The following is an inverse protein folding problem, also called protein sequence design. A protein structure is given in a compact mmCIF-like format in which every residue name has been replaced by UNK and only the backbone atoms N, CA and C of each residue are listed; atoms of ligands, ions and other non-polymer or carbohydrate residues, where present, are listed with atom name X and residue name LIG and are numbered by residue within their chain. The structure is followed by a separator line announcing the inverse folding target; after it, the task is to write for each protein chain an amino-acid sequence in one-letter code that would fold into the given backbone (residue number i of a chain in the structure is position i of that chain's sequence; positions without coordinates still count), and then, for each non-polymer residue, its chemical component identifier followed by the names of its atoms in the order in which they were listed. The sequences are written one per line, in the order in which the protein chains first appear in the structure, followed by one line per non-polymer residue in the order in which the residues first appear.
data_IF_432669892813
#
_entry.id   IF_432669892813
#
_cell.length_a   1.000
_cell.length_b   1.000
_cell.length_c   1.000
_cell.angle_alpha   90.00
_cell.angle_beta   90.00
_cell.angle_gamma   90.00
#
_symmetry.space_group_name_H-M   'P 1'
#
loop_
_entity.id
_entity.type
_entity.pdbx_description
1 polymer ?
#
# COMPACT_ATOMS: atom_id res chain seq x y z
N UNK A 1 10.83 -19.19 16.53
CA UNK A 1 11.14 -18.01 15.72
C UNK A 1 12.21 -18.96 14.41
N UNK A 2 11.41 -18.88 13.11
CA UNK A 2 11.63 -19.53 11.95
C UNK A 2 11.86 -18.43 10.59
N UNK A 3 12.59 -19.03 9.89
CA UNK A 3 12.75 -17.86 8.45
C UNK A 3 11.48 -18.35 7.72
N UNK A 4 11.11 -17.02 6.60
CA UNK A 4 9.79 -16.73 6.67
C UNK A 4 9.90 -16.33 5.41
N UNK A 5 9.50 -17.57 4.35
CA UNK A 5 9.57 -17.53 2.85
C UNK A 5 8.03 -17.14 2.59
N UNK A 6 8.23 -15.51 1.84
CA UNK A 6 6.88 -15.12 1.16
C UNK A 6 6.69 -15.75 -0.08
N UNK A 7 5.74 -15.59 -0.20
CA UNK A 7 4.49 -15.75 -1.78
C UNK A 7 5.28 -15.00 -2.88
N UNK A 8 5.81 -14.74 -3.90
CA UNK A 8 5.87 -14.05 -4.72
C UNK A 8 4.47 -13.56 -5.64
N UNK A 9 4.28 -12.36 -6.21
CA UNK A 9 2.86 -12.65 -6.95
C UNK A 9 3.53 -11.97 -8.04
N UNK A 10 3.00 -12.33 -9.37
CA UNK A 10 3.28 -12.06 -10.21
C UNK A 10 2.18 -11.35 -11.49
N UNK A 11 2.05 -10.63 -10.77
CA UNK A 11 0.59 -9.27 -11.78
C UNK A 11 1.91 -8.76 -12.78
N UNK A 12 1.46 -8.11 -13.95
CA UNK A 12 1.99 -7.75 -15.34
C UNK A 12 2.36 -6.52 -14.75
N UNK A 13 2.36 -5.80 -14.20
CA UNK A 13 3.07 -4.49 -13.55
C UNK A 13 3.86 -4.60 -12.88
N UNK A 14 4.28 -5.88 -12.36
CA UNK A 14 5.01 -5.89 -11.50
C UNK A 14 7.06 -5.99 -12.06
N UNK A 15 7.62 -5.31 -11.48
CA UNK A 15 8.99 -5.61 -11.84
C UNK A 15 9.69 -6.44 -12.17
N UNK A 16 10.55 -6.72 -13.43
CA UNK A 16 11.63 -8.18 -13.36
C UNK A 16 13.11 -7.95 -12.46
N UNK A 17 13.29 -6.92 -11.66
CA UNK A 17 14.37 -6.55 -11.14
C UNK A 17 14.39 -6.14 -9.81
N UNK A 18 13.53 -5.66 -9.46
CA UNK A 18 13.51 -4.81 -8.26
C UNK A 18 13.38 -6.04 -6.88
N UNK A 19 12.36 -6.69 -7.04
CA UNK A 19 12.19 -8.08 -5.76
C UNK A 19 13.31 -8.95 -6.12
N UNK A 20 13.79 -9.37 -6.89
CA UNK A 20 15.06 -10.20 -7.48
C UNK A 20 16.09 -9.89 -6.86
N UNK A 21 16.47 -8.58 -7.17
CA UNK A 21 17.83 -8.11 -6.72
C UNK A 21 17.34 -7.70 -4.92
N UNK A 22 16.30 -7.00 -4.50
CA UNK A 22 15.79 -7.30 -3.51
C UNK A 22 16.78 -8.15 -2.41
N UNK A 23 15.87 -9.85 -2.94
CA UNK A 23 15.92 -10.43 -2.10
C UNK A 23 17.70 -11.72 -2.13
N UNK A 24 18.07 -10.94 -3.24
CA UNK A 24 19.81 -11.19 -3.54
C UNK A 24 19.53 -12.57 -4.56
N UNK A 25 18.32 -12.27 -5.67
CA UNK A 25 18.17 -13.39 -6.39
C UNK A 25 18.78 -13.14 -8.31
N UNK A 26 19.26 -14.17 -9.13
CA UNK A 26 19.32 -13.78 -10.26
C UNK A 26 18.16 -12.81 -10.58
N UNK A 27 18.81 -11.76 -11.70
CA UNK A 27 18.04 -10.78 -12.50
C UNK A 27 18.53 -11.17 -14.10
N UNK A 28 17.34 -10.60 -14.74
CA UNK A 28 16.23 -10.37 -14.72
C UNK A 28 15.20 -11.83 -13.77
N UNK A 29 14.30 -11.44 -13.48
CA UNK A 29 13.40 -12.70 -13.23
C UNK A 29 12.72 -13.07 -14.33
N UNK A 30 12.72 -14.35 -14.28
CA UNK A 30 11.33 -15.02 -15.04
C UNK A 30 10.24 -14.55 -15.80
N UNK A 31 9.35 -13.81 -14.43
CA UNK A 31 8.19 -13.03 -14.45
C UNK A 31 8.26 -11.65 -13.97
N UNK A 32 7.83 -11.17 -14.03
CA UNK A 32 6.98 -9.87 -13.43
C UNK A 32 7.31 -10.38 -11.89
N UNK A 33 7.55 -9.22 -11.01
CA UNK A 33 7.43 -9.68 -9.48
C UNK A 33 6.78 -8.49 -8.82
N UNK A 34 5.51 -9.09 -8.52
CA UNK A 34 4.79 -7.36 -8.26
C UNK A 34 4.93 -6.99 -6.69
N UNK A 35 4.30 -8.37 -5.81
CA UNK A 35 4.58 -8.10 -4.71
C UNK A 35 5.12 -9.83 -4.04
N UNK A 36 5.89 -9.38 -3.16
CA UNK A 36 6.37 -10.40 -1.52
C UNK A 36 5.38 -10.55 -0.61
N UNK A 37 4.70 -11.40 -0.56
CA UNK A 37 3.45 -11.99 0.28
C UNK A 37 4.73 -12.17 1.61
N UNK A 38 4.37 -11.68 2.94
CA UNK A 38 5.03 -11.95 4.09
C UNK A 38 3.68 -11.78 5.53
N UNK A 39 3.28 -13.31 5.55
CA UNK A 39 2.15 -13.24 6.09
C UNK A 39 0.74 -14.56 5.97
N UNK A 40 0.25 -14.17 6.35
CA UNK A 40 -0.97 -15.68 6.53
C UNK A 40 -1.65 -15.75 5.63
N UNK A 41 -2.14 -15.02 4.87
CA UNK A 41 -3.14 -14.42 3.96
C UNK A 41 -3.84 -15.77 3.27
N UNK A 42 -4.97 -16.18 3.33
CA UNK A 42 -5.49 -17.58 2.78
C UNK A 42 -5.39 -18.25 0.94
N UNK A 43 -5.26 -16.87 0.43
CA UNK A 43 -4.94 -17.11 -0.83
C UNK A 43 -3.53 -17.57 -1.27
N UNK A 44 -2.69 -17.28 -0.52
CA UNK A 44 -0.74 -17.52 -0.95
C UNK A 44 -0.12 -17.15 0.85
N UNK A 45 -0.52 -18.14 1.96
CA UNK A 45 0.06 -18.25 2.65
C UNK A 45 2.00 -18.25 2.51
N UNK A 46 2.71 -17.44 3.32
CA UNK A 46 4.38 -17.51 3.81
C UNK A 46 4.05 -18.97 4.04
N UNK A 47 5.73 -19.83 4.09
CA UNK A 47 6.20 -21.06 4.36
C UNK A 47 7.28 -20.08 5.90
N UNK A 48 7.51 -21.53 6.83
CA UNK A 48 8.18 -21.25 7.86
C UNK A 48 9.50 -22.48 7.19
N UNK A 49 10.68 -22.20 7.62
CA UNK A 49 11.16 -23.50 6.95
C UNK A 49 12.02 -23.46 8.73
N UNK A 50 11.25 -24.75 9.18
CA UNK A 50 11.63 -25.59 10.06
C UNK A 50 12.48 -26.54 10.28
N UNK A 51 13.08 -26.66 11.56
CA UNK A 51 13.75 -28.20 11.45
C UNK A 51 13.59 -29.29 10.43
N UNK A 52 11.65 -29.47 10.53
CA UNK A 52 11.52 -30.86 10.17
C UNK A 52 10.86 -30.76 9.36
N UNK A 53 11.25 -29.32 8.04
CA UNK A 53 10.70 -29.15 6.43
C UNK A 53 10.44 -27.75 6.39
N UNK A 54 9.35 -27.24 5.41
CA UNK A 54 8.46 -26.36 5.26
C UNK A 54 7.07 -26.56 5.89
N UNK A 55 6.74 -25.60 6.92
CA UNK A 55 5.21 -25.80 7.05
C UNK A 55 4.46 -24.46 6.87
N UNK A 56 3.41 -24.42 6.35
CA UNK A 56 2.68 -22.87 6.04
C UNK A 56 2.30 -22.09 7.18
N UNK A 57 2.58 -20.66 7.27
CA UNK A 57 2.35 -19.87 9.04
C UNK A 57 0.77 -20.21 8.69
N UNK A 58 -0.21 -20.33 8.30
CA UNK A 58 -1.32 -20.21 7.77
C UNK A 58 -1.59 -21.91 8.98
N UNK A 59 -1.06 -22.72 8.78
CA UNK A 59 -1.42 -23.96 9.58
C UNK A 59 -0.75 -24.30 10.89
N UNK A 60 0.79 -23.31 10.64
CA UNK A 60 1.35 -22.93 11.98
C UNK A 60 0.24 -22.22 13.14
N UNK A 61 -0.62 -21.46 12.64
CA UNK A 61 -1.77 -20.16 13.08
C UNK A 61 -2.76 -21.64 13.47
N UNK A 62 -3.39 -21.71 12.88
CA UNK A 62 -4.19 -22.78 13.18
C UNK A 62 -3.70 -23.62 14.68
N UNK A 63 -3.21 -24.53 14.18
CA UNK A 63 -2.30 -25.53 15.42
C UNK A 63 -2.01 -25.21 16.60
N UNK A 64 -1.58 -23.61 16.92
CA UNK A 64 -1.00 -23.44 17.82
C UNK A 64 -1.59 -21.87 17.88
N UNK A 65 -2.68 -21.02 17.84
CA UNK A 65 -3.09 -20.02 17.88
C UNK A 65 -2.61 -18.96 19.45
N UNK A 66 -2.69 -19.36 20.49
CA UNK A 66 -2.57 -19.18 21.21
C UNK A 66 -1.01 -18.92 21.26
N UNK A 67 0.12 -19.51 21.41
CA UNK A 67 1.67 -19.31 20.77
C UNK A 67 1.72 -18.80 20.09
N UNK A 68 1.27 -18.80 19.03
CA UNK A 68 1.63 -17.99 17.86
C UNK A 68 0.83 -16.34 17.69
N UNK A 69 0.14 -15.85 17.71
CA UNK A 69 -1.05 -14.56 18.60
C UNK A 69 -0.78 -13.93 19.25
N UNK A 70 -0.66 -14.99 20.67
CA UNK A 70 -1.16 -14.27 21.87
C UNK A 70 -2.68 -13.72 22.38
N UNK A 71 -3.19 -13.67 23.37
CA UNK A 71 -4.39 -13.64 24.04
C UNK A 71 -4.95 -12.50 23.33
N UNK A 72 -3.99 -11.18 23.42
CA UNK A 72 -4.50 -9.99 23.06
C UNK A 72 -4.84 -9.85 21.68
N UNK A 73 -4.55 -10.25 20.75
CA UNK A 73 -4.75 -10.33 19.25
C UNK A 73 -5.77 -10.82 19.33
N UNK A 74 -5.85 -12.52 19.86
CA UNK A 74 -6.82 -12.96 19.75
C UNK A 74 -8.44 -13.00 20.16
N UNK A 75 -7.94 -11.97 21.09
CA UNK A 75 -9.19 -11.62 21.90
C UNK A 75 -9.64 -10.12 20.96
N UNK A 76 -8.97 -9.54 19.96
CA UNK A 76 -9.52 -8.23 19.15
C UNK A 76 -9.95 -9.34 17.88
N UNK A 77 -9.09 -10.09 16.77
CA UNK A 77 -8.63 -10.58 15.60
C UNK A 77 -8.99 -11.63 15.59
N UNK A 78 -9.22 -12.34 16.50
CA UNK A 78 -10.08 -13.73 16.51
C UNK A 78 -8.34 -14.51 16.39
N UNK A 79 -8.61 -15.84 15.57
CA UNK A 79 -7.75 -16.88 15.29
C UNK A 79 -6.88 -16.12 14.29
N UNK A 80 -6.46 -15.16 13.80
CA UNK A 80 -5.83 -14.96 12.59
C UNK A 80 -5.02 -13.86 12.65
N UNK A 81 -4.22 -13.67 11.68
CA UNK A 81 -3.35 -12.45 11.56
C UNK A 81 -3.76 -12.00 11.35
N UNK A 82 -4.09 -10.37 11.69
CA UNK A 82 -4.76 -9.16 11.03
C UNK A 82 -3.79 -8.52 10.40
N UNK A 83 -2.74 -8.70 9.57
CA UNK A 83 -1.91 -7.88 9.20
C UNK A 83 -1.43 -8.75 7.84
N UNK A 84 -0.87 -8.17 6.73
CA UNK A 84 -0.07 -8.52 5.76
C UNK A 84 1.05 -7.39 5.54
N UNK A 85 2.04 -8.25 5.56
CA UNK A 85 3.42 -7.30 5.28
C UNK A 85 3.65 -7.95 3.99
N UNK A 86 4.10 -6.56 3.11
CA UNK A 86 4.66 -7.25 1.21
C UNK A 86 5.71 -6.21 1.02
N UNK A 87 6.67 -6.91 0.20
CA UNK A 87 7.32 -5.85 -0.53
C UNK A 87 6.89 -5.90 -1.99
N UNK A 88 6.23 -4.43 -2.18
CA UNK A 88 5.86 -4.08 -3.42
C UNK A 88 6.59 -3.42 -4.52
N UNK A 89 6.82 -4.04 -6.13
CA UNK A 89 7.74 -3.17 -6.95
C UNK A 89 6.95 -3.22 -8.05
N UNK A 90 6.39 -1.40 -7.80
CA UNK A 90 5.71 -1.18 -9.21
C UNK A 90 7.01 -0.53 -10.08
N UNK A 91 6.52 -1.10 -11.40
CA UNK A 91 7.60 -0.93 -12.97
C UNK A 91 6.71 -0.33 -13.94
N UNK A 92 5.50 -0.39 -13.05
CA UNK A 92 3.91 0.59 -14.08
C UNK A 92 2.71 0.92 -12.95
N UNK A 93 2.18 1.92 -13.16
CA UNK A 93 1.38 2.22 -12.62
C UNK A 93 -0.14 1.01 -12.44
N UNK A 94 -0.72 1.39 -11.02
CA UNK A 94 -1.63 0.45 -10.63
C UNK A 94 -3.00 1.15 -11.27
N UNK A 95 -4.13 0.31 -11.21
CA UNK A 95 -5.16 0.55 -11.19
C UNK A 95 -5.37 2.09 -9.43
N UNK A 96 -6.42 3.00 -10.13
CA UNK A 96 -6.91 3.68 -8.89
C UNK A 96 -7.88 2.66 -8.19
N UNK A 97 -7.35 2.75 -6.68
CA UNK A 97 -8.44 2.62 -6.22
C UNK A 97 -8.60 3.03 -4.45
N UNK A 98 -9.70 2.63 -3.56
CA UNK A 98 -10.33 2.75 -2.52
C UNK A 98 -10.37 2.00 -1.83
N UNK A 99 -10.49 1.58 -0.34
CA UNK A 99 -10.94 0.83 0.85
C UNK A 99 -11.99 1.49 1.52
N UNK A 100 -12.87 0.58 1.49
CA UNK A 100 -13.96 0.88 2.35
C UNK A 100 -13.79 0.85 3.57
N UNK A 101 -14.40 1.69 4.46
CA UNK A 101 -14.52 1.86 6.01
C UNK A 101 -14.93 0.21 6.68
N UNK A 102 -14.62 0.22 8.11
CA UNK A 102 -15.02 -0.91 8.58
C UNK A 102 -16.87 -0.90 8.83
N UNK A 103 -17.25 -0.41 8.60
CA UNK A 103 -19.29 -0.13 8.73
C UNK A 103 -19.15 -0.92 6.90
N UNK A 104 -18.75 0.20 6.30
CA UNK A 104 -18.77 0.07 4.72
C UNK A 104 -18.61 -1.38 4.61
N UNK A 105 -17.28 -2.07 4.98
CA UNK A 105 -17.00 -3.28 4.66
C UNK A 105 -18.04 -4.34 5.45
N UNK A 106 -18.38 -4.26 6.32
CA UNK A 106 -19.20 -5.42 7.26
C UNK A 106 -20.44 -5.01 6.03
N UNK A 107 -21.24 -4.17 6.06
CA UNK A 107 -22.66 -3.79 4.91
C UNK A 107 -22.41 -4.40 3.70
N UNK A 108 -21.44 -4.14 3.01
CA UNK A 108 -20.83 -4.51 1.84
C UNK A 108 -20.98 -5.77 1.31
N UNK A 109 -20.13 -6.67 2.29
CA UNK A 109 -19.96 -8.33 2.58
C UNK A 109 -21.15 -9.04 3.01
N UNK A 110 -22.06 -8.51 4.05
CA UNK A 110 -23.69 -8.85 4.15
C UNK A 110 -24.36 -9.35 2.71
N UNK A 111 -24.17 -7.34 2.31
CA UNK A 111 -24.98 -7.85 0.76
C UNK A 111 -24.76 -8.49 0.02
N UNK A 112 -23.03 -8.42 -0.50
CA UNK A 112 -22.96 -9.41 -1.72
C UNK A 112 -23.43 -11.16 -1.63
N UNK A 113 -23.58 -11.55 -0.15
CA UNK A 113 -23.65 -12.65 0.35
C UNK A 113 -25.09 -13.17 0.53
N UNK A 114 -26.05 -12.17 0.50
CA UNK A 114 -27.02 -12.28 0.50
C UNK A 114 -27.95 -12.33 -1.20
N UNK A 115 -26.93 -11.46 -1.79
CA UNK A 115 -27.05 -11.75 -3.41
C UNK A 115 -26.61 -13.20 -4.00
N UNK A 116 -26.04 -13.66 -3.19
CA UNK A 116 -24.95 -15.09 -3.53
C UNK A 116 -24.01 -14.61 -4.29
N UNK A 117 -23.30 -13.70 -4.66
CA UNK A 117 -22.21 -13.08 -5.38
C UNK A 117 -20.97 -14.13 -4.95
N UNK A 118 -20.27 -15.06 -5.24
CA UNK A 118 -19.34 -15.80 -5.10
C UNK A 118 -18.33 -15.12 -4.66
N UNK A 119 -17.44 -15.23 -3.95
CA UNK A 119 -16.06 -14.46 -3.40
C UNK A 119 -15.16 -14.43 -4.04
N UNK A 120 -15.22 -15.48 -5.38
CA UNK A 120 -13.86 -15.47 -6.51
C UNK A 120 -14.47 -14.38 -7.36
N UNK A 121 -16.25 -14.26 -7.56
CA UNK A 121 -16.50 -13.73 -8.62
C UNK A 121 -15.55 -12.26 -9.46
N UNK A 122 -15.79 -11.76 -10.34
CA UNK A 122 -14.73 -10.72 -10.77
C UNK A 122 -15.64 -9.42 -10.32
N UNK A 123 -16.74 -9.46 -9.96
CA UNK A 123 -18.19 -8.69 -9.62
C UNK A 123 -18.06 -8.39 -8.11
N UNK A 124 -17.44 -9.25 -7.17
CA UNK A 124 -17.18 -9.14 -5.89
C UNK A 124 -16.59 -7.92 -5.41
N UNK A 125 -16.78 -7.21 -4.91
CA UNK A 125 -16.51 -6.13 -4.30
C UNK A 125 -16.14 -6.29 -2.95
N UNK A 126 -16.62 -6.95 -2.33
CA UNK A 126 -16.34 -7.17 -0.78
C UNK A 126 -16.11 -8.64 -0.29
N UNK A 127 -14.62 -8.57 -0.20
CA UNK A 127 -14.25 -10.41 -0.38
C UNK A 127 -14.38 -11.21 1.36
N UNK A 128 -14.27 -9.97 2.39
CA UNK A 128 -14.59 -10.17 3.37
C UNK A 128 -14.55 -8.54 4.33
N UNK A 129 -15.23 -9.13 5.52
CA UNK A 129 -16.04 -7.65 6.53
C UNK A 129 -14.90 -6.84 6.99
N UNK A 130 -13.68 -6.63 6.82
CA UNK A 130 -12.26 -6.08 7.15
C UNK A 130 -12.78 -4.91 6.29
N UNK A 131 -12.31 -3.83 7.07
CA UNK A 131 -12.06 -2.77 6.25
C UNK A 131 -10.06 -2.92 5.90
N UNK A 132 -9.44 -2.12 5.30
CA UNK A 132 -7.65 -1.92 4.95
C UNK A 132 -7.00 -0.87 5.00
N UNK A 133 -6.74 -0.17 6.02
CA UNK A 133 -5.75 0.88 6.37
C UNK A 133 -4.77 0.44 5.91
N UNK A 134 -3.77 0.82 5.15
CA UNK A 134 -2.23 0.71 4.50
C UNK A 134 -1.77 1.65 5.17
N UNK A 135 -0.26 1.12 5.44
CA UNK A 135 1.52 1.72 5.74
C UNK A 135 1.81 1.48 4.24
N UNK A 136 2.17 2.65 3.49
CA UNK A 136 3.55 2.23 2.93
C UNK A 136 4.96 3.01 3.12
N UNK A 137 5.69 2.00 3.01
CA UNK A 137 7.00 3.11 3.74
C UNK A 137 8.30 2.77 2.68
N UNK A 138 8.85 3.79 1.53
CA UNK A 138 9.54 3.67 0.79
C UNK A 138 11.09 2.94 0.72
N UNK A 139 11.04 1.99 0.51
CA UNK A 139 12.74 1.42 0.29
C UNK A 139 13.84 2.00 -0.72
N UNK A 140 12.86 2.56 -1.79
CA UNK A 140 13.46 3.40 -2.76
C UNK A 140 12.88 4.57 -2.98
N UNK A 141 13.20 5.34 -4.24
CA UNK A 141 12.34 6.97 -4.50
C UNK A 141 11.10 6.03 -4.89
N UNK A 142 10.09 6.58 -4.44
CA UNK A 142 8.71 6.01 -4.61
C UNK A 142 7.49 7.03 -4.94
N UNK A 143 6.96 6.53 -5.96
CA UNK A 143 5.75 7.66 -6.28
C UNK A 143 4.67 6.68 -6.41
N UNK A 144 3.60 8.11 -6.06
CA UNK A 144 2.12 7.86 -5.89
C UNK A 144 1.15 9.00 -6.22
N UNK A 145 -0.49 8.28 -6.22
CA UNK A 145 -1.22 9.16 -6.40
C UNK A 145 -1.78 9.02 -4.77
N UNK A 146 -2.49 10.08 -3.92
CA UNK A 146 -3.20 9.48 -2.66
C UNK A 146 -4.04 10.71 -2.14
N UNK A 147 -5.08 10.87 -1.93
CA UNK A 147 -6.22 11.40 -1.43
C UNK A 147 -6.63 12.39 -2.70
N UNK A 148 -7.96 13.34 -2.36
CA UNK A 148 -8.12 14.38 -3.13
C UNK A 148 -7.74 15.86 -2.86
N UNK A 149 -7.07 16.60 -3.91
CA UNK A 149 -6.22 17.88 -3.71
C UNK A 149 -7.39 18.50 -3.69
N UNK A 150 -7.18 19.51 -2.44
CA UNK A 150 -7.57 21.01 -2.54
C UNK A 150 -7.81 21.76 -3.60
N UNK A 151 -9.61 21.65 -3.96
CA UNK A 151 -10.31 22.75 -4.81
C UNK A 151 -9.54 23.52 -5.55
N UNK A 152 -8.90 24.52 -4.54
CA UNK A 152 -7.99 26.00 -5.69
C UNK A 152 -6.82 25.00 -6.46
N UNK A 153 -5.91 24.35 -5.48
CA UNK A 153 -4.70 23.88 -6.13
C UNK A 153 -5.33 22.74 -7.44
N UNK A 154 -6.15 21.92 -7.26
CA UNK A 154 -6.98 21.68 -8.88
C UNK A 154 -7.48 22.12 -9.98
N UNK A 155 -8.12 23.43 -9.64
CA UNK A 155 -8.13 24.67 -10.76
C UNK A 155 -6.76 25.28 -11.06
N UNK A 156 -5.85 25.26 -10.12
CA UNK A 156 -4.38 25.73 -10.64
C UNK A 156 -3.81 25.56 -12.07
N UNK A 157 -3.86 23.69 -11.36
CA UNK A 157 -3.33 22.66 -12.44
C UNK A 157 -4.19 22.64 -13.80
N UNK A 158 -5.56 22.58 -13.39
CA UNK A 158 -6.45 22.18 -15.07
C UNK A 158 -6.15 23.58 -15.48
N UNK A 159 -6.39 25.15 -14.97
CA UNK A 159 -5.97 26.14 -15.88
C UNK A 159 -4.28 25.79 -16.28
N UNK A 160 -3.31 25.67 -15.82
CA UNK A 160 -2.42 25.72 -16.02
C UNK A 160 -1.78 24.47 -17.57
N UNK A 161 -2.70 23.98 -17.72
CA UNK A 161 -2.79 23.09 -18.96
C UNK A 161 -3.66 23.91 -20.09
N UNK A 162 -4.43 24.98 -19.87
CA UNK A 162 -4.56 26.05 -20.82
C UNK A 162 -5.87 25.01 -21.88
N UNK A 163 -6.10 23.95 -21.39
CA UNK A 163 -7.73 23.21 -22.26
C UNK A 163 -8.81 23.93 -22.38
N UNK A 164 -9.62 24.27 -22.86
CA UNK A 164 -10.74 24.97 -22.97
C UNK A 164 -12.11 24.55 -22.63
N UNK A 165 -12.02 23.26 -23.00
CA UNK A 165 -12.73 21.74 -22.93
C UNK A 165 -12.70 21.46 -21.56
N UNK A 166 -12.14 21.47 -20.21
CA UNK A 166 -11.71 21.81 -19.23
C UNK A 166 -12.60 22.97 -17.78
N UNK A 167 -12.88 23.92 -19.20
CA UNK A 167 -13.39 25.41 -18.35
C UNK A 167 -14.67 24.59 -17.29
N UNK A 168 -15.64 23.77 -17.92
CA UNK A 168 -17.13 23.67 -17.22
C UNK A 168 -16.94 22.85 -15.75
N UNK A 169 -15.76 22.21 -15.66
CA UNK A 169 -15.08 21.43 -15.40
C UNK A 169 -14.83 22.01 -13.77
N UNK A 170 -14.19 23.24 -14.33
CA UNK A 170 -13.12 24.18 -13.59
C UNK A 170 -14.53 24.98 -12.68
N UNK A 171 -15.77 25.07 -13.42
CA UNK A 171 -16.63 25.64 -12.33
C UNK A 171 -17.22 24.48 -11.60
N UNK A 172 -17.49 23.46 -11.83
CA UNK A 172 -17.74 22.45 -10.74
C UNK A 172 -17.08 23.09 -9.59
N UNK A 173 -15.77 23.37 -9.54
CA UNK A 173 -15.31 23.15 -8.05
C UNK A 173 -15.14 24.52 -7.66
N UNK A 174 -15.52 25.80 -8.23
CA UNK A 174 -15.44 27.34 -7.65
C UNK A 174 -17.14 27.01 -6.97
N UNK A 175 -17.90 26.81 -8.06
CA UNK A 175 -19.63 27.41 -7.31
C UNK A 175 -19.94 26.44 -5.66
N UNK A 176 -19.02 25.66 -5.25
CA UNK A 176 -19.63 24.83 -4.08
C UNK A 176 -18.31 24.46 -3.21
N UNK A 177 -18.41 23.64 -1.88
CA UNK A 177 -17.11 23.80 -1.24
C UNK A 177 -16.43 22.40 -1.67
N UNK A 178 -14.81 22.57 -0.95
CA UNK A 178 -14.15 21.44 -1.36
C UNK A 178 -14.66 19.81 -2.28
N UNK A 179 -15.06 19.82 -1.17
CA UNK A 179 -15.57 18.52 -0.80
C UNK A 179 -17.24 18.17 -2.24
N UNK A 180 -17.67 18.89 -2.07
CA UNK A 180 -18.95 18.77 -3.28
C UNK A 180 -18.55 18.86 -4.80
N UNK A 181 -17.81 20.01 -4.63
CA UNK A 181 -17.19 20.25 -5.85
C UNK A 181 -15.92 18.95 -6.58
N UNK A 182 -15.46 18.30 -5.78
CA UNK A 182 -14.66 17.36 -6.26
C UNK A 182 -15.54 15.87 -6.26
N UNK A 183 -16.79 16.01 -5.60
CA UNK A 183 -17.27 14.76 -5.80
C UNK A 183 -18.14 14.66 -6.96
N UNK A 184 -18.94 16.23 -7.58
CA UNK A 184 -19.53 16.72 -8.70
C UNK A 184 -18.67 16.16 -9.91
N UNK A 185 -17.26 16.41 -9.20
CA UNK A 185 -16.67 16.43 -10.99
C UNK A 185 -15.62 15.43 -11.26
N UNK A 186 -15.70 14.45 -9.87
CA UNK A 186 -14.94 12.70 -10.21
C UNK A 186 -16.29 12.22 -10.50
N UNK A 187 -17.76 12.47 -9.93
CA UNK A 187 -18.31 11.75 -10.45
C UNK A 187 -18.81 12.16 -12.06
N UNK A 188 -18.75 13.04 -12.55
CA UNK A 188 -18.56 13.60 -13.53
C UNK A 188 -17.97 12.84 -14.63
N UNK A 189 -16.93 13.10 -14.13
CA UNK A 189 -15.80 12.04 -15.41
C UNK A 189 -16.06 10.58 -15.12
N UNK A 190 -16.24 10.02 -14.07
CA UNK A 190 -16.22 8.52 -14.10
C UNK A 190 -17.67 8.38 -14.85
N UNK A 191 -18.69 9.02 -14.88
CA UNK A 191 -19.89 8.42 -15.30
C UNK A 191 -19.78 8.95 -16.84
N UNK A 192 -19.08 9.67 -17.69
CA UNK A 192 -18.68 10.25 -18.96
C UNK A 192 -19.14 9.17 -19.98
N UNK A 193 -20.06 9.28 -20.39
CA UNK A 193 -20.04 8.88 -22.22
C UNK A 193 -19.15 8.61 -23.01
N UNK A 194 -18.50 7.53 -23.34
CA UNK A 194 -17.10 7.29 -24.10
C UNK A 194 -16.49 8.17 -24.74
N UNK A 195 -17.42 8.51 -25.60
CA UNK A 195 -17.21 9.55 -26.91
C UNK A 195 -17.14 10.81 -26.58
N UNK A 196 -17.06 11.44 -25.25
CA UNK A 196 -16.99 12.40 -24.48
C UNK A 196 -15.63 12.29 -23.90
N UNK A 197 -15.26 11.24 -23.54
CA UNK A 197 -13.97 10.86 -22.78
C UNK A 197 -12.69 10.73 -24.02
N UNK A 198 -13.25 10.23 -25.07
CA UNK A 198 -12.24 9.85 -25.79
C UNK A 198 -12.04 11.34 -26.84
N UNK A 199 -13.09 12.41 -26.64
CA UNK A 199 -12.46 13.68 -26.99
C UNK A 199 -11.68 14.45 -26.40
N UNK A 200 -11.90 14.40 -24.36
CA UNK A 200 -11.39 14.67 -23.42
C UNK A 200 -9.96 14.39 -23.01
N UNK A 201 -9.94 13.15 -22.97
CA UNK A 201 -8.56 12.58 -22.67
C UNK A 201 -7.42 12.98 -23.93
N UNK A 202 -7.62 13.11 -24.60
CA UNK A 202 -6.57 13.48 -26.06
C UNK A 202 -5.99 15.03 -25.71
N UNK A 203 -7.22 16.09 -25.30
CA UNK A 203 -7.38 17.25 -25.79
C UNK A 203 -6.63 17.67 -24.17
N UNK A 204 -6.51 16.82 -23.17
CA UNK A 204 -5.81 17.27 -21.90
C UNK A 204 -4.39 16.62 -21.45
N UNK A 205 -3.80 15.84 -22.23
CA UNK A 205 -2.57 14.97 -23.01
C UNK A 205 -2.05 16.22 -23.56
N UNK A 206 -2.53 16.91 -25.16
CA UNK A 206 -1.90 17.80 -25.54
C UNK A 206 -1.63 19.16 -24.79
N UNK A 207 -2.81 19.43 -24.30
CA UNK A 207 -2.24 20.28 -23.02
C UNK A 207 -1.19 20.45 -21.74
N UNK A 208 -1.08 19.07 -21.78
CA UNK A 208 0.15 18.69 -20.60
C UNK A 208 1.35 18.72 -21.79
N UNK A 209 1.17 18.08 -23.04
CA UNK A 209 2.52 18.14 -23.77
C UNK A 209 2.84 19.91 -23.74
N UNK A 210 2.13 20.47 -24.02
CA UNK A 210 1.80 21.56 -24.15
C UNK A 210 2.53 22.37 -23.23
N UNK A 211 2.21 22.24 -21.87
CA UNK A 211 2.73 22.81 -20.44
C UNK A 211 3.86 21.84 -20.39
N UNK A 212 4.55 21.04 -20.48
CA UNK A 212 5.72 20.62 -20.41
C UNK A 212 6.69 21.08 -21.46
N UNK A 213 6.99 21.21 -22.33
CA UNK A 213 7.60 22.19 -23.28
C UNK A 213 7.33 23.55 -23.74
N UNK A 214 6.58 23.93 -22.75
CA UNK A 214 7.34 25.42 -22.26
C UNK A 214 7.77 25.67 -20.97
N UNK A 215 8.67 24.67 -20.66
CA UNK A 215 9.52 24.64 -19.29
C UNK A 215 9.15 25.43 -18.60
N UNK A 216 7.93 25.86 -18.16
CA UNK A 216 7.18 25.65 -16.30
C UNK A 216 6.93 24.29 -15.46
N UNK A 217 7.45 24.85 -14.20
CA UNK A 217 7.67 23.58 -13.21
C UNK A 217 6.76 23.36 -12.68
N UNK A 218 5.98 24.33 -12.29
CA UNK A 218 4.49 23.95 -10.78
C UNK A 218 4.39 23.14 -10.72
N UNK A 219 3.86 22.35 -12.08
CA UNK A 219 3.21 21.26 -12.35
C UNK A 219 3.42 19.99 -13.35
N UNK A 220 5.17 20.13 -13.20
CA UNK A 220 5.53 19.50 -14.18
C UNK A 220 5.39 17.75 -13.59
N UNK A 221 5.44 17.65 -12.60
CA UNK A 221 5.45 16.12 -12.16
C UNK A 221 4.02 15.16 -12.75
N UNK A 222 2.78 16.33 -12.55
CA UNK A 222 1.26 16.49 -12.65
C UNK A 222 1.51 16.05 -14.22
N UNK A 223 1.33 17.19 -14.95
CA UNK A 223 1.63 16.70 -16.23
C UNK A 223 2.16 15.85 -17.19
N UNK A 224 3.54 15.27 -16.38
CA UNK A 224 3.99 14.29 -16.91
C UNK A 224 3.76 13.13 -16.87
N UNK A 225 3.17 12.57 -15.03
CA UNK A 225 2.17 11.57 -14.58
C UNK A 225 0.71 11.31 -15.66
N UNK A 226 0.10 12.44 -16.10
CA UNK A 226 -1.05 12.29 -16.50
C UNK A 226 -0.90 11.92 -18.33
N UNK A 227 0.54 11.91 -18.73
CA UNK A 227 1.03 11.61 -19.98
C UNK A 227 1.31 10.29 -20.10
N UNK A 228 2.14 9.84 -18.91
CA UNK A 228 2.06 8.51 -18.83
C UNK A 228 1.00 7.37 -18.73
N UNK A 229 0.00 8.49 -18.03
CA UNK A 229 -1.25 7.37 -17.75
C UNK A 229 -1.56 7.49 -18.98
N UNK A 230 -2.13 8.44 -19.95
CA UNK A 230 -2.66 8.04 -20.84
C UNK A 230 -2.16 7.26 -22.15
N UNK A 231 -0.58 7.07 -22.12
CA UNK A 231 -0.12 6.31 -23.04
C UNK A 231 -0.26 4.91 -22.71
N UNK A 232 -0.77 4.62 -21.28
CA UNK A 232 -0.83 3.30 -20.94
C UNK A 232 -2.51 3.04 -20.76
N UNK A 233 -2.87 3.73 -20.39
CA UNK A 233 -4.83 3.94 -19.96
C UNK A 233 -5.32 4.47 -21.73
N UNK A 234 -5.28 4.55 -22.46
CA UNK A 234 -5.98 5.16 -23.48
C UNK A 234 -7.74 5.15 -23.31
N UNK A 235 -8.24 5.97 -23.46
CA UNK A 235 -9.94 6.37 -23.17
C UNK A 235 -10.07 6.03 -21.78
N UNK A 236 -9.57 5.72 -20.87
CA UNK A 236 -10.02 5.57 -19.61
C UNK A 236 -10.24 6.93 -18.85
N UNK A 237 -11.33 6.88 -17.96
CA UNK A 237 -11.78 8.27 -17.47
C UNK A 237 -10.69 8.45 -15.61
N UNK A 238 -10.42 7.38 -15.24
CA UNK A 238 -9.03 7.35 -14.66
C UNK A 238 -7.77 8.23 -14.81
N UNK A 239 -7.83 8.20 -16.46
CA UNK A 239 -6.60 9.23 -16.21
C UNK A 239 -6.80 10.93 -15.90
N UNK A 240 -8.40 11.24 -16.41
CA UNK A 240 -8.58 13.00 -15.87
C UNK A 240 -8.53 12.67 -14.09
N UNK A 241 -9.41 11.86 -13.45
CA UNK A 241 -9.30 11.29 -12.08
C UNK A 241 -7.67 11.19 -11.50
N UNK A 242 -6.98 11.34 -11.84
CA UNK A 242 -5.55 11.11 -11.26
C UNK A 242 -5.22 12.73 -11.25
N UNK A 243 -5.77 13.70 -11.75
CA UNK A 243 -5.17 15.27 -11.87
C UNK A 243 -6.13 15.88 -10.61
N UNK A 244 -7.32 14.62 -9.81
CA UNK A 244 -7.74 15.34 -8.74
C UNK A 244 -7.12 14.71 -7.60
N UNK A 245 -6.10 14.58 -7.40
CA UNK A 245 -4.93 13.89 -6.74
C UNK A 245 -4.35 14.34 -6.05
N UNK A 246 -3.37 14.24 -4.44
CA UNK A 246 -2.19 14.47 -4.63
C UNK A 246 -0.83 13.76 -5.19
N UNK A 247 0.02 14.30 -5.77
CA UNK A 247 1.38 13.64 -6.35
C UNK A 247 2.22 13.64 -5.28
N UNK A 248 2.63 12.36 -4.71
CA UNK A 248 3.85 12.41 -3.86
C UNK A 248 4.81 11.48 -3.99
N UNK A 249 5.82 12.16 -4.16
CA UNK A 249 7.22 11.89 -3.95
C UNK A 249 7.43 10.97 -2.79
N UNK A 250 8.27 10.06 -2.44
CA UNK A 250 8.73 9.61 -1.45
C UNK A 250 10.49 8.93 -1.37
N UNK A 251 11.08 9.53 -0.67
CA UNK A 251 12.49 9.20 -0.88
C UNK A 251 12.45 8.11 0.48
N UNK A 252 13.59 7.25 0.21
CA UNK A 252 13.27 5.87 1.08
C UNK A 252 13.39 6.39 2.61
N UNK A 253 12.82 5.74 3.24
CA UNK A 253 11.88 5.46 4.71
C UNK A 253 11.36 6.76 4.86
N UNK A 254 10.67 7.36 4.04
CA UNK A 254 9.41 8.02 4.16
C UNK A 254 8.32 7.49 3.86
N UNK A 255 6.95 7.90 4.74
CA UNK A 255 5.71 6.67 4.45
C UNK A 255 4.61 7.33 4.47
N UNK A 256 3.88 6.93 3.56
CA UNK A 256 2.27 7.57 3.57
C UNK A 256 1.04 6.66 4.08
N UNK A 257 0.12 6.72 5.01
CA UNK A 257 -0.57 6.21 5.69
C UNK A 257 -2.09 6.60 4.55
N UNK A 258 -2.86 5.35 4.13
CA UNK A 258 -4.03 5.35 3.41
C UNK A 258 -5.54 4.55 4.42
N UNK A 259 -6.08 6.04 4.92
CA UNK A 259 -8.04 5.58 5.48
C UNK A 259 -8.26 5.43 4.47
N UNK A 260 -9.21 4.57 5.36
CA UNK A 260 -10.65 3.98 4.15
C UNK A 260 -11.17 5.11 3.39
N UNK A 261 -12.10 4.86 2.51
CA UNK A 261 -12.22 6.21 1.39
C UNK A 261 -11.30 7.21 0.60
N UNK A 262 -10.26 7.06 0.90
CA UNK A 262 -9.05 7.42 0.20
C UNK A 262 -8.88 6.71 -0.69
N UNK A 263 -9.28 7.90 -1.91
CA UNK A 263 -8.32 7.31 -3.38
C UNK A 263 -7.21 7.30 -3.52
N UNK A 264 -6.36 6.20 -4.36
CA UNK A 264 -4.67 6.52 -4.37
C UNK A 264 -4.39 5.63 -5.83
N UNK A 265 -3.18 5.53 -6.10
CA UNK A 265 -2.65 4.32 -6.88
C UNK A 265 -1.23 4.65 -6.97
N UNK A 266 -0.53 3.56 -6.94
CA UNK A 266 0.93 3.62 -7.18
C UNK A 266 1.48 3.76 -8.49
N UNK A 267 2.53 4.77 -8.72
CA UNK A 267 3.16 4.66 -10.15
C UNK A 267 4.55 4.16 -10.26
N UNK A 268 5.09 4.32 -9.46
CA UNK A 268 6.30 3.35 -9.22
C UNK A 268 7.25 3.60 -8.24
N UNK A 269 8.45 2.64 -7.97
CA UNK A 269 9.23 2.07 -7.18
C UNK A 269 9.09 1.11 -6.03
N UNK A 270 9.89 0.94 -5.24
CA UNK A 270 10.00 -0.25 -4.39
C UNK A 270 9.62 0.36 -2.74
N UNK A 271 8.52 -0.32 -2.07
CA UNK A 271 8.14 -0.33 -0.73
C UNK A 271 8.03 -1.28 -0.07
N UNK A 272 8.04 -1.15 1.75
CA UNK A 272 7.37 -2.16 2.43
C UNK A 272 5.69 -1.59 2.63
N UNK A 273 4.76 -2.21 2.32
CA UNK A 273 3.63 -2.11 2.52
C UNK A 273 3.20 -2.90 3.78
N UNK A 274 2.14 -2.44 4.56
CA UNK A 274 1.80 -3.38 5.89
C UNK A 274 0.02 -2.88 5.47
N UNK A 275 -0.60 -3.77 5.38
CA UNK A 275 -1.74 -3.35 5.35
C UNK A 275 -2.41 -4.43 6.46
N UNK A 276 -3.91 -3.93 6.72
CA UNK A 276 -4.84 -4.87 7.84
C UNK A 276 -5.41 -6.11 6.82
N UNK A 277 -5.40 -7.96 6.94
CA UNK A 277 -6.12 -8.65 6.08
C UNK A 277 -7.19 -8.67 6.18
N UNK A 278 -7.37 -7.61 4.79
CA UNK A 278 -8.61 -7.46 3.62
C UNK A 278 -8.28 -7.45 2.56
N UNK A 279 -9.32 -8.04 1.50
CA UNK A 279 -9.35 -7.69 0.07
C UNK A 279 -10.18 -6.89 -0.55
N UNK A 280 -10.81 -6.37 -0.06
CA UNK A 280 -11.86 -5.11 0.17
C UNK A 280 -11.24 -4.15 -0.92
N UNK A 281 -11.76 -3.86 -2.51
CA UNK A 281 -10.99 -2.66 -3.46
C UNK A 281 -12.06 -2.19 -3.99
N UNK A 282 -12.26 -1.38 -4.29
CA UNK A 282 -12.99 -0.98 -5.15
C UNK A 282 -12.17 0.51 -6.20
N UNK A 283 -12.27 0.02 -7.57
CA UNK A 283 -11.10 0.47 -8.90
C UNK A 283 -12.33 1.98 -9.17
N UNK A 284 -11.50 2.56 -9.17
CA UNK A 284 -11.78 4.15 -9.86
C UNK A 284 -11.11 4.28 -11.01
N UNK A 285 -10.46 3.71 -11.95
CA UNK A 285 -10.26 3.56 -13.04
C UNK A 285 -8.63 3.19 -13.12
N UNK A 286 -7.77 3.48 -14.85
CA UNK A 286 -6.28 2.84 -14.60
C UNK A 286 -6.67 1.32 -14.97
N UNK A 287 -7.63 0.46 -15.37
CA UNK A 287 -7.77 -0.73 -14.95
C UNK A 287 -8.71 -1.15 -16.14
N UNK A 288 -8.62 -2.47 -16.55
CA UNK A 288 -9.00 -3.38 -17.19
C UNK A 288 -10.47 -4.09 -16.91
N UNK A 289 -10.56 -4.28 -15.24
CA UNK A 289 -11.33 -5.03 -15.27
C UNK A 289 -12.22 -4.03 -14.50
N UNK A 290 -13.34 -4.94 -13.99
CA UNK A 290 -15.10 -4.15 -13.95
C UNK A 290 -14.42 -3.21 -12.69
N UNK A 291 -15.21 -1.89 -12.97
CA UNK A 291 -15.71 -1.08 -12.28
C UNK A 291 -17.01 -0.96 -11.69
N UNK A 292 -17.11 -1.13 -10.42
CA UNK A 292 -17.97 -0.62 -9.41
C UNK A 292 -18.67 0.78 -9.13
N UNK A 293 -18.84 1.88 -10.34
CA UNK A 293 -19.14 3.39 -10.25
C UNK A 293 -19.94 3.97 -8.96
N UNK A 294 -20.64 3.26 -8.94
CA UNK A 294 -22.18 3.48 -7.79
C UNK A 294 -21.70 3.04 -6.70
N UNK A 295 -20.78 1.70 -6.25
CA UNK A 295 -20.26 1.71 -4.92
C UNK A 295 -19.11 2.68 -4.82
N UNK A 296 -18.23 2.70 -5.38
CA UNK A 296 -16.88 3.69 -5.34
C UNK A 296 -17.33 4.60 -4.93
N UNK A 297 -19.05 5.31 -5.65
CA UNK A 297 -19.13 6.89 -5.16
C UNK A 297 -19.18 6.84 -3.81
N UNK A 298 -19.95 5.51 -3.46
CA UNK A 298 -20.33 5.52 -1.79
C UNK A 298 -18.93 5.30 -0.68
N UNK A 299 -18.32 4.44 -1.53
CA UNK A 299 -16.95 4.44 -0.50
C UNK A 299 -15.96 5.71 -0.04
N UNK A 300 -16.07 6.49 -1.64
CA UNK A 300 -15.18 7.55 -1.61
C UNK A 300 -15.24 9.21 -0.26
N UNK A 301 -13.90 9.31 -0.14
CA UNK A 301 -14.08 10.56 1.35
C UNK A 301 -13.70 11.29 -0.05
N UNK A 302 -14.47 12.34 -0.21
CA UNK A 302 -14.12 13.56 -0.96
C UNK A 302 -13.42 14.87 -0.29
N UNK A 303 -13.56 14.88 1.18
CA UNK A 303 -12.74 15.24 1.69
C UNK A 303 -11.38 15.82 1.33
N UNK A 304 -10.82 16.83 1.03
CA UNK A 304 -9.54 17.39 0.44
C UNK A 304 -8.45 16.98 1.37
N UNK A 305 -7.21 15.91 1.12
CA UNK A 305 -6.26 15.72 2.01
C UNK A 305 -4.93 16.18 1.51
N UNK A 306 -4.58 17.08 2.33
CA UNK A 306 -3.74 17.52 2.37
C UNK A 306 -1.85 16.30 2.68
N UNK A 307 -0.89 16.67 1.81
CA UNK A 307 0.28 15.09 1.91
C UNK A 307 0.80 15.42 3.07
N UNK A 308 0.90 16.62 4.01
CA UNK A 308 1.05 16.24 5.71
C UNK A 308 -0.02 15.98 6.50
N UNK A 309 -1.59 15.34 6.15
CA UNK A 309 -2.02 14.09 6.43
C UNK A 309 -2.15 13.26 5.97
N UNK A 310 -1.63 12.93 4.88
CA UNK A 310 -0.81 11.30 4.36
C UNK A 310 0.08 11.00 4.87
N UNK A 311 0.95 12.04 5.16
CA UNK A 311 2.54 11.29 6.20
C UNK A 311 2.03 11.11 7.61
N UNK A 312 2.24 10.05 7.94
CA UNK A 312 1.71 9.79 9.53
C UNK A 312 3.33 10.52 10.20
N UNK A 313 3.12 10.63 11.08
CA UNK A 313 4.01 11.17 12.15
C UNK A 313 4.92 10.13 12.51
N UNK A 314 6.12 10.47 13.04
CA UNK A 314 7.28 9.16 12.79
C UNK A 314 7.64 9.88 14.68
N UNK A 315 8.32 9.21 15.60
CA UNK A 315 9.41 9.31 16.49
C UNK A 315 10.16 8.14 16.32
N UNK A 316 11.50 8.48 17.01
CA UNK A 316 12.37 7.37 17.77
C UNK A 316 12.33 7.07 19.24
N UNK A 317 12.29 5.76 19.32
CA UNK A 317 12.50 4.94 20.31
C UNK A 317 13.43 4.10 20.55
N UNK A 318 14.45 4.47 20.99
CA UNK A 318 15.98 3.83 21.05
C UNK A 318 16.44 3.60 19.94
N UNK A 319 16.25 2.09 18.92
CA UNK A 319 17.12 1.82 17.95
C UNK A 319 15.93 1.86 16.88
N UNK A 320 14.73 2.36 16.91
CA UNK A 320 13.49 1.89 16.55
C UNK A 320 13.41 3.32 15.97
N UNK A 321 12.91 3.15 14.51
CA UNK A 321 11.90 4.25 14.22
C UNK A 321 10.87 4.39 14.02
N UNK A 322 9.87 4.84 14.90
CA UNK A 322 8.65 4.20 14.54
C UNK A 322 7.49 5.17 13.82
N UNK A 323 6.53 4.54 13.02
CA UNK A 323 5.26 5.28 11.74
C UNK A 323 4.37 5.22 12.98
N UNK A 324 4.07 6.27 13.12
CA UNK A 324 2.34 6.32 14.28
C UNK A 324 1.12 5.88 12.88
N UNK A 325 0.74 5.07 13.37
CA UNK A 325 -0.82 4.80 12.83
C UNK A 325 -1.79 4.41 13.54
N UNK A 326 -3.24 5.15 13.36
CA UNK A 326 -4.33 4.86 13.60
C UNK A 326 -5.01 3.48 13.57
N UNK A 327 -4.50 2.81 13.79
CA UNK A 327 -4.99 1.26 13.69
C UNK A 327 -4.49 0.07 14.41
N UNK A 328 -5.58 -0.67 14.64
CA UNK A 328 -5.01 -1.70 15.99
C UNK A 328 -4.08 -3.13 15.06
N UNK A 329 -4.71 -3.14 13.79
CA UNK A 329 -4.19 -4.43 13.17
C UNK A 329 -2.78 -4.10 12.74
N UNK A 330 -1.97 -3.31 12.59
CA UNK A 330 -0.71 -3.40 12.75
C UNK A 330 -0.20 -1.61 13.36
N UNK A 331 1.21 -2.09 13.93
CA UNK A 331 2.16 -1.34 14.66
C UNK A 331 3.80 -1.16 13.44
N UNK A 332 3.86 -0.66 13.35
CA UNK A 332 5.28 -0.57 12.31
C UNK A 332 6.53 0.36 12.35
N UNK A 333 7.73 -0.20 13.03
CA UNK A 333 9.31 0.17 13.20
C UNK A 333 10.40 -0.18 12.18
N UNK A 334 11.40 0.45 11.59
CA UNK A 334 12.48 0.20 11.64
C UNK A 334 13.43 0.23 12.29
N UNK A 335 13.99 -0.82 12.95
CA UNK A 335 15.31 -1.13 13.88
C UNK A 335 16.55 -0.74 12.86
N UNK A 336 17.37 0.30 13.50
CA UNK A 336 18.49 0.68 12.21
C UNK A 336 19.49 0.43 13.66
N UNK A 337 20.55 -0.80 13.57
CA UNK A 337 21.97 -1.24 13.90
C UNK A 337 23.05 -0.18 13.13
N UNK A 338 23.49 0.95 14.08
CA UNK A 338 24.73 1.69 13.29
C UNK A 338 25.84 1.36 14.26
N UNK A 339 27.09 2.04 14.19
CA UNK A 339 28.46 1.33 14.20
C UNK A 339 28.52 1.32 15.56
N UNK A 340 27.59 2.18 16.57
CA UNK A 340 27.86 2.05 17.80
C UNK A 340 26.89 0.46 18.70
N UNK A 341 26.65 -0.04 18.04
CA UNK A 341 25.57 -1.37 18.18
C UNK A 341 26.58 -2.53 17.44
N UNK A 342 27.42 -2.28 16.50
CA UNK A 342 27.84 -3.35 15.77
C UNK A 342 28.91 -4.42 16.60
N UNK A 343 28.31 -6.12 16.84
CA UNK A 343 29.05 -7.00 17.37
C UNK A 343 28.99 -7.40 18.71
N UNK A 344 27.95 -6.09 19.16
CA UNK A 344 26.96 -6.39 20.85
C UNK A 344 25.71 -6.85 20.77
N UNK A 345 25.36 -7.38 21.39
CA UNK A 345 24.08 -7.64 21.59
C UNK A 345 22.91 -7.12 22.22
N UNK A 346 22.11 -6.31 21.19
CA UNK A 346 21.14 -5.41 21.67
C UNK A 346 19.66 -5.62 21.77
N UNK A 347 18.83 -5.69 23.31
CA UNK A 347 17.81 -5.64 22.90
C UNK A 347 16.81 -4.55 22.33
N UNK A 348 15.81 -5.39 21.61
CA UNK A 348 14.63 -5.01 20.53
C UNK A 348 13.66 -5.54 21.40
N UNK A 349 13.10 -5.08 22.19
CA UNK A 349 11.86 -5.57 22.48
C UNK A 349 10.41 -4.48 21.55
N UNK A 350 9.42 -5.46 21.46
CA UNK A 350 8.31 -4.81 20.81
C UNK A 350 7.04 -3.96 21.95
N UNK A 351 6.90 -2.76 21.07
CA UNK A 351 5.70 -2.36 22.10
C UNK A 351 4.61 -2.58 22.68
N UNK A 352 3.96 -3.62 21.58
CA UNK A 352 2.97 -4.18 21.37
C UNK A 352 2.89 -5.54 21.88
N UNK A 353 2.22 -6.72 22.53
CA UNK A 353 2.35 -7.30 22.49
C UNK A 353 1.57 -8.75 21.55
N UNK A 354 2.20 -9.53 21.19
CA UNK A 354 2.08 -10.50 19.93
C UNK A 354 2.89 -10.63 19.07
N UNK A 355 2.82 -11.49 17.74
CA UNK A 355 3.70 -11.68 17.02
C UNK A 355 4.19 -10.61 16.15
N UNK A 356 5.39 -11.11 15.53
CA UNK A 356 6.28 -9.85 14.96
C UNK A 356 6.60 -10.84 13.26
N UNK A 357 6.14 -9.84 11.96
CA UNK A 357 7.45 -10.13 10.94
C UNK A 357 8.76 -9.30 10.81
N UNK A 358 9.61 -9.67 10.81
CA UNK A 358 10.69 -8.81 10.66
C UNK A 358 11.37 -9.12 9.67
N UNK A 359 11.90 -8.01 8.44
CA UNK A 359 12.33 -7.92 7.29
C UNK A 359 13.38 -7.63 7.28
N UNK A 360 14.70 -7.95 7.22
CA UNK A 360 16.03 -7.39 7.05
C UNK A 360 15.88 -6.38 5.75
N UNK A 361 16.33 -5.02 5.62
CA UNK A 361 15.80 -4.62 4.66
C UNK A 361 17.84 -3.58 3.66
N UNK A 362 17.93 -3.85 4.94
CA UNK A 362 19.92 -3.28 4.64
C UNK A 362 20.54 -4.47 5.63
N UNK A 363 22.03 -4.80 5.18
CA UNK A 363 23.18 -5.39 6.03
C UNK A 363 22.51 -6.98 6.31
N UNK A 364 22.72 -7.05 7.49
CA UNK A 364 22.91 -8.58 8.04
C UNK A 364 22.46 -8.84 9.40
N UNK A 365 21.65 -8.95 9.94
CA UNK A 365 21.52 -9.24 11.21
C UNK A 365 20.79 -10.83 11.80
N UNK A 366 21.73 -11.00 13.04
CA UNK A 366 21.08 -12.39 14.00
C UNK A 366 20.24 -11.78 14.64
N UNK A 367 19.12 -12.08 14.52
CA UNK A 367 18.37 -11.89 15.31
C UNK A 367 17.75 -13.58 16.37
N UNK A 368 17.79 -13.31 17.88
CA UNK A 368 17.81 -14.44 19.07
C UNK A 368 16.31 -13.47 19.24
N UNK A 369 15.34 -15.02 19.54
CA UNK A 369 14.66 -15.52 20.29
C UNK A 369 14.35 -15.99 21.72
N UNK A 370 13.63 -16.32 22.38
CA UNK A 370 13.44 -17.58 23.43
C UNK A 370 14.00 -18.90 23.09
N UNK A 371 13.58 -19.33 21.94
CA UNK A 371 13.53 -20.58 21.20
C UNK A 371 14.75 -21.05 20.68
N UNK A 372 15.70 -19.74 19.56
CA UNK A 372 16.82 -20.10 18.68
C UNK A 372 17.47 -18.53 18.74
N UNK A 373 17.58 -18.95 17.33
CA UNK A 373 18.01 -17.83 16.28
C UNK A 373 17.87 -17.57 15.02
N UNK A 374 18.04 -16.86 14.43
CA UNK A 374 18.01 -16.77 12.96
C UNK A 374 18.76 -15.87 12.54
N UNK A 375 19.38 -15.85 11.39
CA UNK A 375 20.07 -14.53 10.41
C UNK A 375 19.40 -14.52 9.31
N UNK A 376 19.36 -13.04 9.51
CA UNK A 376 18.40 -12.37 8.37
C UNK A 376 19.46 -11.44 7.58
N UNK A 377 19.57 -12.32 6.52
CA UNK A 377 20.50 -10.85 5.09
C UNK A 377 19.05 -10.21 4.68
N UNK A 378 19.74 -9.34 4.03
CA UNK A 378 18.98 -8.27 3.03
C UNK A 378 17.76 -9.09 2.32
N UNK A 379 16.85 -8.80 2.42
CA UNK A 379 15.27 -9.35 1.78
C UNK A 379 15.28 -10.75 2.21
N UNK A 380 15.55 -11.09 3.50
CA UNK A 380 14.82 -12.24 3.91
C UNK A 380 14.30 -11.80 5.54
N UNK A 381 13.18 -12.58 5.73
CA UNK A 381 12.04 -12.00 6.50
C UNK A 381 12.50 -13.64 7.67
N UNK A 382 11.73 -13.06 8.73
CA UNK A 382 11.44 -14.03 10.31
C UNK A 382 9.95 -13.63 10.65
N UNK A 383 9.35 -14.61 11.24
CA UNK A 383 8.10 -15.11 11.74
C UNK A 383 9.23 -15.24 13.46
N UNK A 384 8.00 -14.53 14.30
CA UNK A 384 8.20 -14.56 15.78
C UNK A 384 7.09 -14.35 16.36
N UNK A 385 6.79 -15.86 16.57
CA UNK A 385 5.09 -15.90 17.00
C UNK A 385 5.10 -15.20 18.75
N UNK A 386 4.10 -14.73 19.50
CA UNK A 386 4.05 -13.83 20.47
C UNK A 386 4.60 -14.61 21.83
N UNK A 387 4.72 -15.84 21.54
CA UNK A 387 5.26 -16.49 23.05
C UNK A 387 7.22 -16.08 22.96
N UNK A 388 7.87 -16.05 21.66
CA UNK A 388 8.86 -16.32 21.53
C UNK A 388 9.61 -14.91 21.84
N UNK A 389 8.93 -13.80 22.12
CA UNK A 389 9.61 -12.61 22.20
C UNK A 389 9.76 -12.36 23.50
N UNK A 390 10.37 -11.39 24.42
CA UNK A 390 11.35 -10.43 23.29
C UNK A 390 12.45 -10.46 22.92
N UNK A 391 13.12 -9.78 21.70
CA UNK A 391 14.10 -10.01 20.65
C UNK A 391 15.49 -9.26 20.97
N UNK A 392 16.06 -10.01 20.88
CA UNK A 392 17.45 -9.76 20.85
C UNK A 392 18.36 -9.50 19.46
N UNK A 393 18.93 -8.44 19.02
CA UNK A 393 19.45 -8.18 17.51
C UNK A 393 21.36 -8.25 17.67
N UNK A 394 22.22 -8.99 16.66
CA UNK A 394 23.51 -8.67 16.70
C UNK A 394 23.48 -8.48 15.05
N UNK A 395 24.32 -7.56 14.94
CA UNK A 395 25.10 -7.26 13.69
C UNK A 395 26.68 -7.35 13.62
N UNK A 396 27.24 -7.57 12.20
CA UNK A 396 28.40 -7.45 11.99
C UNK A 396 28.39 -6.13 11.26
N UNK A 397 27.52 -5.75 10.98
CA UNK A 397 27.58 -4.32 9.62
C UNK A 397 26.55 -3.67 10.15
N UNK A 398 26.06 -2.61 9.82
CA UNK A 398 25.16 -1.66 9.85
C UNK A 398 24.32 -2.02 8.92
N UNK A 399 22.82 -2.25 9.12
CA UNK A 399 22.07 -3.02 8.77
C UNK A 399 20.37 -2.49 9.62
N UNK A 400 19.34 -2.57 8.82
CA UNK A 400 18.29 -2.34 9.15
C UNK A 400 17.35 -3.18 9.01
N UNK A 401 16.04 -3.50 10.16
CA UNK A 401 15.36 -4.46 10.23
C UNK A 401 13.87 -3.75 10.38
N UNK A 402 13.25 -3.63 8.96
CA UNK A 402 11.96 -3.42 9.28
C UNK A 402 11.09 -4.87 10.03
N UNK A 403 10.43 -4.09 11.22
CA UNK A 403 9.21 -4.88 11.73
C UNK A 403 7.86 -4.54 12.06
N UNK A 404 6.97 -5.15 12.10
CA UNK A 404 5.75 -5.35 11.47
C UNK A 404 5.25 -5.95 12.85
N UNK A 405 4.18 -5.88 13.75
CA UNK A 405 3.56 -6.59 14.87
C UNK A 405 1.89 -5.70 15.14
N UNK A 406 1.74 -6.62 15.83
CA UNK A 406 -0.22 -5.82 15.79
C UNK A 406 -0.01 -4.69 16.87
N UNK A 407 -0.79 -3.56 16.87
CA UNK A 407 -1.16 -2.29 17.27
C UNK A 407 -1.50 -2.18 18.55
N UNK A 408 -2.12 -3.28 19.13
CA UNK A 408 -2.99 -2.90 20.71
C UNK A 408 -2.40 -2.76 21.49
#
# INVERSE_FOLDING_TARGET
MELLRGAIRTYAWGSRTAIAEFTGRPVPAAHPEAELWLGAHPADPAWLETAGGETSLLQTLVADPDGQLGSVARARFGDVLPFLVKVLAADEPLSLQAHPSAEQAAEGYLREERLGIPVSSPVRNYRDSSHKPELLVALQPFEALAGFRPAAHTIELLRALAVSDLDPFIELLNDQSDADGLRALFTTWITAPQPDIDVLVPAVLDGAIHYVSSGATQFAAEAKTVLELGERYPGDAGVLAALLLNRISLAPGEAIFLSAGNLHTYLRGIAVEVMANSDNVLRGGLTPKHVDVPELLRVLDFTPTTEAQLRPATHRDGLAQVYDTPTDEFAVSVLTLDHDHLGHEVDAPARHDGPQILLCTEGRTTVHGKTGAVTLERGAAAWVGADDGPIRLVADRPSKLFRATVGL
#
